data_IF_142926122489
#
_entry.id   IF_142926122489
#
_cell.length_a   1.000
_cell.length_b   1.000
_cell.length_c   1.000
_cell.angle_alpha   90.00
_cell.angle_beta   90.00
_cell.angle_gamma   90.00
#
_symmetry.space_group_name_H-M   'P 1'
#
loop_
_entity.id
_entity.type
_entity.pdbx_description
1 polymer ?
#
# COMPACT_ATOMS: atom_id res chain seq x y z
N UNK A 1 15.41 -29.78 6.96
CA UNK A 1 15.80 -29.71 5.38
C UNK A 1 14.70 -30.01 4.62
N UNK A 2 13.96 -28.73 4.93
CA UNK A 2 12.79 -28.64 3.69
C UNK A 2 13.25 -27.82 2.48
N UNK A 3 13.66 -28.61 1.09
CA UNK A 3 13.42 -28.31 -0.07
C UNK A 3 12.83 -26.96 -0.78
N UNK A 4 13.50 -25.67 -0.46
CA UNK A 4 13.02 -24.50 -1.30
C UNK A 4 12.85 -24.86 -2.87
N UNK A 5 11.59 -25.41 -2.90
CA UNK A 5 11.34 -25.57 -4.10
C UNK A 5 10.69 -24.49 -5.36
N UNK A 6 11.01 -23.49 -4.99
CA UNK A 6 10.04 -22.28 -6.04
C UNK A 6 11.03 -22.37 -7.37
N UNK A 7 11.02 -23.09 -8.36
CA UNK A 7 11.88 -22.83 -9.49
C UNK A 7 11.77 -21.51 -9.62
N UNK A 8 12.57 -20.51 -10.26
CA UNK A 8 12.43 -19.42 -11.31
C UNK A 8 11.91 -19.25 -11.75
N UNK A 9 10.71 -18.22 -11.89
CA UNK A 9 9.36 -18.17 -12.39
C UNK A 9 9.91 -17.17 -13.87
N UNK A 10 9.37 -17.78 -15.02
CA UNK A 10 10.29 -17.58 -16.35
C UNK A 10 9.52 -16.77 -16.28
N UNK A 11 9.81 -14.85 -16.35
CA UNK A 11 9.18 -13.57 -17.25
C UNK A 11 9.36 -14.30 -19.03
N UNK A 12 7.74 -14.34 -19.22
CA UNK A 12 7.49 -14.56 -20.51
C UNK A 12 8.10 -13.58 -21.61
N UNK A 13 8.64 -13.88 -22.44
CA UNK A 13 9.30 -12.68 -23.81
C UNK A 13 8.26 -12.48 -24.70
N UNK A 14 7.76 -11.03 -24.57
CA UNK A 14 7.00 -10.59 -25.17
C UNK A 14 6.24 -8.98 -24.49
N UNK A 15 5.36 -8.68 -25.06
CA UNK A 15 4.60 -7.22 -24.78
C UNK A 15 4.54 -7.46 -23.11
N UNK A 16 4.68 -6.37 -21.98
CA UNK A 16 4.83 -6.50 -20.83
C UNK A 16 3.82 -6.94 -20.74
N UNK A 17 2.98 -8.10 -19.45
CA UNK A 17 1.72 -8.52 -18.70
C UNK A 17 1.37 -7.79 -17.88
N UNK A 18 1.14 -6.16 -18.30
CA UNK A 18 0.84 -5.52 -16.74
C UNK A 18 -0.55 -5.75 -16.76
N UNK A 19 -0.64 -6.10 -15.16
CA UNK A 19 -2.20 -5.95 -14.44
C UNK A 19 -2.48 -4.55 -13.53
N UNK A 20 -3.75 -4.29 -13.43
CA UNK A 20 -3.99 -3.20 -12.66
C UNK A 20 -4.07 -3.31 -11.53
N UNK A 21 -3.66 -2.76 -10.96
CA UNK A 21 -3.47 -2.55 -9.41
C UNK A 21 -3.90 -1.60 -8.49
N UNK A 22 -4.27 -0.61 -8.91
CA UNK A 22 -5.23 0.35 -8.52
C UNK A 22 -5.56 1.42 -9.61
N UNK A 23 -6.94 1.86 -9.51
CA UNK A 23 -7.36 3.18 -10.56
C UNK A 23 -8.50 3.70 -9.51
N UNK A 24 -7.87 5.31 -9.35
CA UNK A 24 -8.59 6.48 -8.88
C UNK A 24 -8.78 7.08 -9.68
N UNK A 25 -10.04 7.68 -8.91
CA UNK A 25 -10.23 9.13 -9.59
C UNK A 25 -9.96 10.62 -8.75
N UNK A 26 -9.28 11.60 -9.28
CA UNK A 26 -8.90 12.71 -8.57
C UNK A 26 -10.26 13.09 -7.71
N UNK A 27 -11.76 12.73 -7.54
CA UNK A 27 -12.68 13.40 -7.27
C UNK A 27 -12.46 12.36 -5.59
N UNK A 28 -12.32 11.36 -5.86
CA UNK A 28 -12.20 10.73 -4.63
C UNK A 28 -10.87 10.58 -3.62
N UNK A 29 -10.10 11.62 -4.30
CA UNK A 29 -8.28 11.51 -3.35
C UNK A 29 -8.05 13.21 -3.83
N UNK A 30 -8.94 14.11 -3.43
CA UNK A 30 -8.63 15.25 -3.97
C UNK A 30 -7.10 15.87 -3.38
N UNK A 31 -6.41 15.05 -2.28
CA UNK A 31 -5.29 16.01 -1.94
C UNK A 31 -3.80 15.06 -2.58
N UNK A 32 -4.31 13.98 -3.50
CA UNK A 32 -2.92 13.67 -4.28
C UNK A 32 -2.62 15.01 -5.50
N UNK A 33 -0.95 14.47 -5.81
CA UNK A 33 -0.65 15.70 -6.56
C UNK A 33 -0.60 15.43 -8.31
N UNK A 34 -2.25 15.44 -8.40
CA UNK A 34 -2.33 15.09 -10.09
C UNK A 34 -1.48 16.09 -10.66
N UNK A 35 -1.21 15.40 -12.02
CA UNK A 35 -1.00 16.45 -13.08
C UNK A 35 -1.72 17.11 -13.36
N UNK A 36 -1.53 18.90 -14.16
CA UNK A 36 -2.67 19.68 -14.66
C UNK A 36 -3.07 18.43 -16.06
N UNK A 37 -4.56 18.64 -16.14
CA UNK A 37 -5.31 18.36 -17.20
C UNK A 37 -5.44 16.95 -16.68
N UNK A 38 -4.91 15.92 -15.56
CA UNK A 38 -5.56 14.78 -15.62
C UNK A 38 -6.44 14.51 -14.27
N UNK A 39 -7.12 13.78 -14.02
CA UNK A 39 -7.99 13.21 -12.90
C UNK A 39 -8.52 11.87 -12.72
N UNK A 40 -7.38 10.93 -13.54
CA UNK A 40 -7.07 9.40 -13.13
C UNK A 40 -5.67 8.92 -13.13
N UNK A 41 -5.35 8.56 -11.99
CA UNK A 41 -4.39 7.70 -11.30
C UNK A 41 -4.95 6.17 -11.48
N UNK A 42 -3.87 5.16 -12.50
CA UNK A 42 -3.74 4.12 -12.45
C UNK A 42 -2.18 3.83 -12.10
N UNK A 43 -1.94 2.72 -11.00
CA UNK A 43 -0.76 1.78 -10.54
C UNK A 43 -0.90 0.27 -11.67
N UNK A 44 0.05 0.19 -12.29
CA UNK A 44 -0.27 -1.06 -13.26
C UNK A 44 1.46 -1.91 -12.62
N UNK A 45 1.23 -2.98 -12.71
CA UNK A 45 3.09 -3.77 -12.28
C UNK A 45 2.69 -4.99 -13.10
N UNK A 46 3.92 -5.28 -13.30
CA UNK A 46 4.32 -7.16 -14.01
C UNK A 46 3.97 -7.89 -12.68
N UNK A 47 2.99 -8.54 -12.92
CA UNK A 47 3.23 -9.60 -11.60
C UNK A 47 3.82 -10.50 -11.26
N UNK A 48 4.99 -10.66 -12.27
CA UNK A 48 6.24 -11.70 -12.38
C UNK A 48 7.14 -11.10 -11.57
N UNK A 49 7.56 -11.94 -10.64
CA UNK A 49 9.03 -11.72 -9.95
C UNK A 49 9.98 -11.05 -10.40
N UNK A 50 10.62 -10.16 -10.51
CA UNK A 50 11.77 -9.61 -11.03
C UNK A 50 12.82 -9.42 -9.88
N UNK A 51 13.99 -8.89 -10.41
CA UNK A 51 15.69 -9.07 -9.43
C UNK A 51 15.18 -9.79 -7.84
N UNK A 52 15.36 -8.89 -6.85
CA UNK A 52 15.18 -9.47 -5.29
C UNK A 52 13.23 -9.24 -5.18
N UNK A 53 12.91 -9.88 -5.86
CA UNK A 53 11.36 -10.19 -5.60
C UNK A 53 10.45 -9.13 -5.89
N UNK A 54 10.66 -7.86 -6.41
CA UNK A 54 9.95 -6.91 -6.59
C UNK A 54 9.19 -6.89 -7.77
N UNK A 55 7.99 -6.51 -7.99
CA UNK A 55 6.96 -5.80 -8.65
C UNK A 55 7.34 -4.92 -9.35
N UNK A 56 7.73 -4.91 -11.16
CA UNK A 56 7.97 -3.22 -11.58
C UNK A 56 6.45 -2.37 -11.72
N UNK A 57 6.45 -1.82 -11.22
CA UNK A 57 5.18 -0.62 -11.30
C UNK A 57 5.43 0.41 -12.81
N UNK A 58 4.45 0.80 -13.27
CA UNK A 58 4.10 1.75 -13.76
C UNK A 58 2.93 2.74 -13.35
N UNK A 59 3.63 3.67 -13.09
CA UNK A 59 2.22 4.74 -12.50
C UNK A 59 1.68 5.54 -13.84
N UNK A 60 0.24 5.75 -14.53
CA UNK A 60 0.17 6.01 -15.32
C UNK A 60 -0.76 7.16 -15.09
N UNK A 61 -0.86 8.67 -15.28
CA UNK A 61 -1.83 9.82 -15.56
C UNK A 61 -2.68 9.55 -16.83
N UNK A 62 -3.91 9.87 -16.25
CA UNK A 62 -5.10 9.85 -17.46
C UNK A 62 -5.90 11.01 -17.23
N UNK A 63 -6.70 11.21 -18.33
CA UNK A 63 -7.80 12.35 -18.18
C UNK A 63 -9.07 11.16 -18.68
N UNK A 64 -10.32 11.12 -17.11
CA UNK A 64 -11.27 10.64 -17.75
C UNK A 64 -12.29 10.74 -19.25
N UNK A 65 -12.21 11.66 -19.46
CA UNK A 65 -12.55 12.18 -20.38
C UNK A 65 -11.46 11.20 -21.78
N UNK A 66 -11.09 10.48 -21.32
CA UNK A 66 -9.79 9.57 -22.62
C UNK A 66 -10.12 8.37 -21.94
N UNK A 67 -11.20 7.76 -21.11
CA UNK A 67 -11.61 6.61 -20.98
C UNK A 67 -13.32 6.28 -21.76
N UNK A 68 -12.68 4.97 -22.45
CA UNK A 68 -13.95 4.63 -23.11
C UNK A 68 -14.92 3.89 -21.60
N UNK A 69 -16.23 4.46 -22.56
CA UNK A 69 -17.24 4.28 -21.41
C UNK A 69 -17.51 2.75 -21.05
N UNK A 70 -16.63 1.93 -21.69
CA UNK A 70 -17.25 0.49 -21.38
C UNK A 70 -16.85 0.08 -20.07
N UNK A 71 -17.00 -1.20 -19.72
CA UNK A 71 -16.73 -1.48 -18.34
C UNK A 71 -14.96 -2.02 -18.04
N UNK A 72 -15.14 -1.46 -16.59
CA UNK A 72 -13.33 -1.28 -16.40
C UNK A 72 -12.88 -2.90 -17.08
N UNK A 73 -11.56 -2.96 -18.06
CA UNK A 73 -11.54 -3.99 -18.56
C UNK A 73 -9.64 -3.57 -17.56
N UNK A 74 -10.22 -4.64 -16.91
CA UNK A 74 -9.04 -5.07 -15.52
C UNK A 74 -7.79 -5.71 -15.81
N UNK A 75 -8.23 -5.95 -17.63
CA UNK A 75 -7.27 -6.70 -18.29
C UNK A 75 -7.03 -8.56 -18.00
N UNK A 76 -6.73 -8.67 -18.89
CA UNK A 76 -6.64 -10.93 -18.34
C UNK A 76 -5.24 -10.56 -17.98
N UNK A 77 -4.99 -11.16 -17.04
CA UNK A 77 -3.82 -11.47 -16.43
C UNK A 77 -3.35 -12.59 -17.69
N UNK A 78 -1.65 -12.94 -17.69
CA UNK A 78 -0.91 -13.81 -18.22
C UNK A 78 -1.60 -14.97 -17.64
N UNK A 79 -1.97 -16.39 -18.25
CA UNK A 79 -1.96 -17.45 -17.32
C UNK A 79 -0.97 -17.91 -16.44
N UNK A 80 0.22 -17.53 -16.45
CA UNK A 80 1.42 -18.12 -15.38
C UNK A 80 1.66 -16.96 -14.81
N UNK A 81 0.63 -15.85 -14.46
CA UNK A 81 1.03 -14.62 -13.33
C UNK A 81 0.41 -15.33 -12.13
N UNK A 82 1.37 -15.45 -11.29
CA UNK A 82 1.59 -15.27 -9.80
C UNK A 82 -0.43 -15.29 -9.05
N UNK A 83 -1.10 -15.58 -8.61
CA UNK A 83 -2.31 -15.63 -8.44
C UNK A 83 -2.27 -14.38 -7.18
N UNK A 84 -0.85 -14.83 -6.02
CA UNK A 84 -0.42 -13.65 -5.08
C UNK A 84 -0.32 -12.34 -5.57
N UNK A 85 0.01 -12.13 -7.08
CA UNK A 85 0.57 -10.75 -7.17
C UNK A 85 -0.50 -10.22 -8.30
N UNK A 86 -1.55 -10.57 -8.09
CA UNK A 86 -3.36 -10.38 -8.82
C UNK A 86 -4.04 -9.94 -8.07
N UNK A 87 -4.45 -9.26 -8.50
CA UNK A 87 -6.08 -8.50 -7.48
C UNK A 87 -6.89 -9.24 -7.60
N UNK A 88 -8.03 -9.69 -6.74
CA UNK A 88 -9.21 -10.41 -7.36
C UNK A 88 -9.97 -8.74 -7.41
N UNK A 89 -10.55 -8.03 -8.68
CA UNK A 89 -10.88 -7.20 -8.65
C UNK A 89 -12.37 -6.74 -8.05
N UNK A 90 -12.24 -5.65 -7.08
CA UNK A 90 -12.90 -5.15 -6.25
C UNK A 90 -13.13 -3.38 -6.21
N UNK A 91 -13.97 -3.08 -5.18
CA UNK A 91 -14.05 -1.10 -5.62
C UNK A 91 -13.36 -0.92 -4.49
N UNK A 92 -12.95 0.73 -4.68
CA UNK A 92 -11.91 1.02 -3.59
C UNK A 92 -13.05 1.87 -2.25
N UNK A 93 -13.32 2.00 -1.41
CA UNK A 93 -13.95 3.05 -0.29
C UNK A 93 -12.72 4.06 -0.09
N UNK A 94 -12.59 4.77 -0.48
CA UNK A 94 -11.58 5.27 0.20
C UNK A 94 -11.62 6.49 1.60
N UNK A 95 -11.38 6.28 2.71
CA UNK A 95 -11.59 7.01 3.72
C UNK A 95 -9.92 8.08 4.31
N UNK A 96 -10.80 9.62 4.46
CA UNK A 96 -9.74 10.13 4.59
C UNK A 96 -9.41 10.15 5.80
N UNK A 97 -7.96 10.01 6.54
CA UNK A 97 -7.32 9.86 8.03
C UNK A 97 -6.35 11.01 8.33
N UNK A 98 -6.30 11.17 9.17
CA UNK A 98 -4.73 11.70 9.76
C UNK A 98 -3.46 11.04 10.28
N UNK A 99 -2.52 10.86 9.58
CA UNK A 99 -1.18 9.97 10.64
C UNK A 99 -0.40 10.84 10.87
N UNK A 100 0.28 10.30 11.10
CA UNK A 100 1.94 10.81 11.42
C UNK A 100 3.25 10.52 11.51
N UNK A 101 4.23 11.06 10.84
CA UNK A 101 5.34 10.35 10.38
C UNK A 101 6.28 10.05 11.60
N UNK A 102 6.57 8.87 11.66
CA UNK A 102 8.10 8.55 12.79
C UNK A 102 9.30 9.56 12.36
N UNK A 103 9.14 9.25 11.16
CA UNK A 103 10.73 9.61 10.67
C UNK A 103 11.23 11.16 10.88
N UNK A 104 9.98 11.69 10.88
CA UNK A 104 10.50 13.44 11.76
C UNK A 104 10.79 13.36 12.93
N UNK A 105 11.13 11.98 14.02
CA UNK A 105 10.77 12.27 15.12
C UNK A 105 12.56 12.16 15.29
N UNK A 106 13.12 13.20 16.25
CA UNK A 106 14.88 12.99 17.07
C UNK A 106 14.77 11.76 17.91
N UNK A 107 16.22 11.45 17.91
CA UNK A 107 16.56 9.93 18.68
C UNK A 107 15.34 10.75 20.18
N UNK A 108 15.34 11.88 20.63
CA UNK A 108 14.92 12.50 22.42
C UNK A 108 13.17 12.25 21.97
N UNK A 109 12.80 12.13 21.01
CA UNK A 109 11.41 12.02 21.11
C UNK A 109 11.00 11.11 20.98
N UNK A 110 11.39 10.07 20.49
CA UNK A 110 11.66 8.55 20.12
C UNK A 110 11.60 7.77 21.36
N UNK A 111 12.64 8.31 22.55
CA UNK A 111 12.76 8.04 23.44
C UNK A 111 11.50 7.85 24.50
N UNK A 112 11.31 9.55 23.95
CA UNK A 112 9.79 10.13 24.85
C UNK A 112 8.96 9.79 24.55
N UNK A 113 8.69 9.11 23.64
CA UNK A 113 7.76 8.74 23.17
C UNK A 113 7.25 7.17 23.54
N UNK A 114 8.23 6.56 23.69
CA UNK A 114 8.37 5.29 24.06
C UNK A 114 7.87 4.75 25.30
N UNK A 115 8.49 5.81 26.41
CA UNK A 115 8.62 5.60 27.88
C UNK A 115 7.10 6.27 27.68
N UNK A 116 6.22 7.66 26.81
CA UNK A 116 4.34 7.08 26.91
C UNK A 116 3.74 6.37 26.38
N UNK A 117 4.53 5.63 25.35
CA UNK A 117 3.93 4.67 24.97
C UNK A 117 3.38 3.95 25.63
N UNK A 118 4.56 3.22 26.84
CA UNK A 118 4.23 1.73 27.82
C UNK A 118 3.10 2.28 29.01
N UNK A 119 2.70 3.47 29.16
CA UNK A 119 2.53 3.95 30.31
C UNK A 119 0.49 4.45 29.71
N UNK A 120 0.83 4.77 28.80
CA UNK A 120 -0.47 5.30 27.73
C UNK A 120 -1.08 4.10 27.41
N UNK A 121 -0.70 2.86 26.77
CA UNK A 121 -0.82 1.40 27.12
C UNK A 121 -1.54 0.85 27.81
N UNK A 122 -0.63 1.01 29.42
CA UNK A 122 -1.17 0.55 30.92
C UNK A 122 -2.43 1.05 31.23
N UNK A 123 -3.08 2.15 30.97
CA UNK A 123 -3.96 3.48 31.66
C UNK A 123 -5.04 3.05 30.53
N UNK A 124 -4.74 2.57 29.15
CA UNK A 124 -5.86 3.24 28.25
C UNK A 124 -6.01 1.88 27.35
N UNK A 125 -5.35 1.17 27.15
CA UNK A 125 -5.06 0.28 26.24
C UNK A 125 -4.44 0.74 24.58
N UNK A 126 -4.75 2.03 24.41
CA UNK A 126 -3.65 2.51 23.20
C UNK A 126 -2.20 2.91 22.90
N UNK A 127 -1.62 1.96 22.07
CA UNK A 127 -0.06 1.80 21.62
C UNK A 127 0.03 3.02 20.53
N UNK A 128 1.17 4.23 21.08
CA UNK A 128 1.56 4.97 20.12
C UNK A 128 1.96 4.54 19.09
N UNK A 129 2.55 3.88 18.87
CA UNK A 129 3.26 3.24 17.55
C UNK A 129 2.35 2.40 16.41
N UNK A 130 1.56 1.81 16.96
CA UNK A 130 0.47 1.07 16.34
C UNK A 130 -0.67 1.41 15.98
N UNK A 131 -0.90 2.37 17.13
CA UNK A 131 -2.84 3.15 17.01
C UNK A 131 -2.84 4.88 16.64
N UNK A 132 -1.31 4.84 17.08
CA UNK A 132 -1.26 6.60 16.95
C UNK A 132 -0.75 6.84 15.69
N UNK A 133 0.43 6.56 15.23
CA UNK A 133 1.53 7.52 14.36
C UNK A 133 0.79 7.06 12.97
N UNK A 134 1.52 6.09 11.71
CA UNK A 134 1.57 5.84 10.68
C UNK A 134 0.32 4.43 10.82
N UNK A 135 -0.58 4.72 9.70
CA UNK A 135 -1.65 4.02 9.35
C UNK A 135 -0.99 2.56 8.89
N UNK A 136 -1.51 1.53 8.96
CA UNK A 136 -1.23 0.57 8.03
C UNK A 136 -2.06 0.41 6.71
N UNK A 137 -1.83 -0.64 5.94
CA UNK A 137 -2.52 -0.96 4.86
C UNK A 137 -1.83 -0.16 3.57
N UNK A 138 -3.42 -0.45 2.29
CA UNK A 138 -3.02 0.49 1.46
C UNK A 138 -3.47 2.02 1.02
N UNK A 139 -2.93 3.01 0.87
CA UNK A 139 -2.86 4.25 1.21
C UNK A 139 -2.71 5.43 0.12
N UNK A 140 -3.53 6.25 0.24
CA UNK A 140 -2.51 7.13 -1.18
C UNK A 140 -2.14 8.72 -0.31
N UNK A 141 -0.94 9.21 -0.75
CA UNK A 141 -0.80 10.06 0.19
C UNK A 141 -0.09 9.54 1.17
N UNK A 142 0.42 10.29 2.53
CA UNK A 142 0.69 10.63 3.62
C UNK A 142 2.05 9.83 4.02
N UNK A 143 2.49 9.29 4.83
CA UNK A 143 3.80 8.26 5.17
C UNK A 143 4.15 6.84 5.11
N UNK A 144 4.75 6.60 4.31
CA UNK A 144 4.94 5.01 4.02
C UNK A 144 5.24 4.68 5.30
N UNK A 145 4.91 3.48 6.03
CA UNK A 145 4.90 2.31 6.68
C UNK A 145 6.55 1.68 6.48
N UNK A 146 7.45 2.02 6.96
CA UNK A 146 8.68 1.44 6.34
C UNK A 146 8.67 0.14 7.55
N UNK A 147 8.98 -1.41 6.93
CA UNK A 147 9.28 -2.01 7.75
C UNK A 147 10.73 -2.12 7.44
N UNK A 148 12.05 -2.00 7.26
CA UNK A 148 13.48 -1.66 6.72
C UNK A 148 13.46 -0.50 6.89
N UNK A 149 14.39 0.09 7.22
CA UNK A 149 15.21 1.88 7.45
C UNK A 149 14.60 2.14 6.43
N UNK A 150 14.12 3.55 6.13
CA UNK A 150 13.17 4.23 5.41
C UNK A 150 14.81 4.48 4.62
N UNK A 151 13.86 4.39 3.06
CA UNK A 151 14.73 4.57 2.12
C UNK A 151 13.79 5.47 0.98
N UNK A 152 14.20 7.23 1.04
CA UNK A 152 12.90 8.18 0.11
C UNK A 152 13.90 8.11 -1.38
N UNK A 153 13.38 8.15 -2.38
CA UNK A 153 13.90 8.88 -3.39
C UNK A 153 14.49 10.09 -4.04
N UNK A 154 15.46 10.23 -4.01
CA UNK A 154 15.13 11.66 -4.81
C UNK A 154 15.52 11.81 -5.86
N UNK A 155 14.56 12.95 -6.67
CA UNK A 155 14.16 12.97 -8.11
C UNK A 155 15.41 13.69 -9.21
N UNK A 156 15.87 13.52 -10.08
CA UNK A 156 16.74 14.22 -10.77
C UNK A 156 16.38 15.78 -10.78
N UNK A 157 15.73 16.48 -10.38
CA UNK A 157 15.99 18.08 -10.01
C UNK A 157 15.95 18.22 -8.60
N UNK A 158 16.53 17.26 -7.60
CA UNK A 158 17.62 17.47 -6.51
C UNK A 158 16.10 17.10 -5.56
N UNK A 159 14.91 17.42 -5.62
CA UNK A 159 14.18 17.54 -4.59
C UNK A 159 13.41 16.06 -4.18
N UNK A 160 13.57 15.86 -2.94
CA UNK A 160 13.00 14.16 -2.07
C UNK A 160 11.41 14.47 -3.18
N UNK A 161 11.40 12.93 -3.21
CA UNK A 161 10.03 12.83 -3.75
C UNK A 161 8.79 12.88 -2.53
N UNK A 162 7.31 12.46 -2.72
CA UNK A 162 6.74 12.28 -1.96
C UNK A 162 6.22 11.15 -2.08
N UNK A 163 5.49 10.84 -1.24
CA UNK A 163 4.79 8.90 -1.40
C UNK A 163 3.39 9.61 -2.13
N UNK A 164 3.26 8.66 -3.11
CA UNK A 164 2.20 8.55 -4.01
C UNK A 164 1.26 7.50 -3.28
N UNK A 165 1.95 6.46 -3.15
CA UNK A 165 0.89 5.07 -2.89
C UNK A 165 1.39 3.94 -1.65
N UNK A 166 0.82 3.38 -1.18
CA UNK A 166 1.15 2.33 -0.53
C UNK A 166 0.63 0.78 -0.75
N UNK A 167 0.75 0.11 -1.34
CA UNK A 167 0.10 -0.91 -1.73
C UNK A 167 0.48 -1.74 -0.75
N UNK A 168 -0.03 -2.85 0.28
CA UNK A 168 -0.20 -3.52 1.07
C UNK A 168 -0.35 -5.43 1.03
N UNK A 169 0.31 -6.08 2.09
CA UNK A 169 -0.44 -7.61 1.93
C UNK A 169 -1.51 -7.59 2.72
N UNK A 170 -1.53 -6.23 3.44
CA UNK A 170 -3.25 -6.28 4.63
C UNK A 170 -2.86 -4.85 5.20
N UNK A 171 -4.30 -4.90 4.84
CA UNK A 171 -5.24 -3.26 5.08
C UNK A 171 -4.86 -3.09 6.94
N UNK A 172 -4.77 -4.10 7.96
CA UNK A 172 -4.35 -3.86 9.23
C UNK A 172 -4.42 -5.41 9.35
N UNK A 173 -3.57 -5.14 11.11
CA UNK A 173 -3.30 -6.43 11.64
C UNK A 173 -3.98 -6.59 13.04
N UNK A 174 -3.84 -6.87 14.02
CA UNK A 174 -4.59 -6.88 15.97
C UNK A 174 -4.13 -6.20 16.00
N UNK A 175 -2.34 -5.39 16.12
CA UNK A 175 -2.52 -4.25 16.97
C UNK A 175 -2.66 -3.20 16.45
N UNK A 176 -3.29 -2.96 15.03
CA UNK A 176 -3.43 -1.96 14.26
C UNK A 176 -4.84 -1.18 14.33
N UNK A 177 -5.80 -2.26 14.92
CA UNK A 177 -7.02 -2.60 14.81
C UNK A 177 -8.25 -1.63 15.65
N UNK A 178 -7.68 -0.83 16.39
CA UNK A 178 -8.42 0.16 17.53
C UNK A 178 -8.81 1.17 16.25
N UNK A 179 -8.09 1.62 15.65
CA UNK A 179 -8.03 2.88 14.83
C UNK A 179 -8.07 3.15 13.62
N UNK A 180 -7.48 2.12 12.83
CA UNK A 180 -7.69 2.26 11.32
C UNK A 180 -8.04 1.23 10.88
N UNK A 181 -9.24 0.51 11.38
CA UNK A 181 -10.40 -0.23 10.75
C UNK A 181 -11.35 0.70 9.90
N UNK A 182 -11.10 0.56 8.66
CA UNK A 182 -12.46 1.32 7.92
C UNK A 182 -14.27 1.06 8.52
N UNK A 183 -14.71 2.60 8.80
CA UNK A 183 -16.04 2.67 9.26
C UNK A 183 -16.81 1.58 9.26
N UNK A 184 -17.05 1.11 7.57
CA UNK A 184 -17.81 -0.14 7.35
C UNK A 184 -17.57 -1.44 8.22
N UNK A 185 -16.73 -1.58 8.45
CA UNK A 185 -15.84 -2.50 9.41
C UNK A 185 -15.93 -2.86 10.42
N UNK A 186 -15.69 -1.56 11.17
CA UNK A 186 -15.80 -1.04 12.49
C UNK A 186 -16.76 -2.32 13.53
N UNK A 187 -18.16 -2.59 12.98
CA UNK A 187 -18.90 -3.25 13.46
C UNK A 187 -18.08 -5.15 13.42
N UNK A 188 -17.39 -5.60 12.70
CA UNK A 188 -16.90 -6.55 12.88
C UNK A 188 -15.98 -6.78 14.12
N UNK A 189 -15.46 -5.86 14.62
CA UNK A 189 -14.50 -5.72 15.90
C UNK A 189 -15.16 -5.24 16.89
N UNK A 190 -16.33 -5.08 16.81
CA UNK A 190 -17.44 -5.05 18.39
C UNK A 190 -17.84 -6.24 18.90
N UNK A 191 -17.60 -7.10 17.97
CA UNK A 191 -18.22 -8.78 18.51
C UNK A 191 -17.07 -9.47 19.03
N UNK A 192 -17.51 -9.72 20.12
CA UNK A 192 -16.79 -10.29 21.68
C UNK A 192 -15.58 -11.63 21.04
N UNK A 193 -15.22 -11.28 20.22
CA UNK A 193 -13.75 -12.46 18.94
C UNK A 193 -12.68 -11.20 18.97
N UNK A 194 -11.54 -12.02 19.43
CA UNK A 194 -10.39 -11.45 19.45
C UNK A 194 -10.48 -10.88 17.66
N UNK A 195 -9.12 -9.81 17.41
CA UNK A 195 -8.91 -10.20 16.22
C UNK A 195 -7.68 -11.28 15.24
N UNK A 196 -7.26 -11.55 16.29
CA UNK A 196 -7.11 -12.73 16.03
C UNK A 196 -7.57 -13.72 15.58
N UNK A 197 -8.60 -14.13 16.30
CA UNK A 197 -9.53 -15.18 16.08
C UNK A 197 -10.56 -14.84 15.00
N UNK A 198 -11.09 -13.68 14.44
CA UNK A 198 -11.76 -12.87 13.66
C UNK A 198 -10.56 -12.80 12.09
N UNK A 199 -9.18 -12.77 12.35
CA UNK A 199 -8.69 -13.26 10.79
C UNK A 199 -8.20 -14.87 10.25
N UNK A 200 -8.08 -15.69 11.45
CA UNK A 200 -7.96 -16.87 11.29
C UNK A 200 -9.48 -17.77 11.21
N UNK A 201 -10.58 -17.20 10.86
CA UNK A 201 -11.51 -17.58 10.94
C UNK A 201 -11.81 -16.79 9.00
N UNK A 202 -11.73 -15.56 9.25
CA UNK A 202 -12.03 -14.62 7.89
C UNK A 202 -10.30 -13.85 7.26
N UNK A 203 -9.85 -15.18 6.76
CA UNK A 203 -8.46 -14.15 6.41
C UNK A 203 -8.83 -12.92 5.21
N UNK A 204 -9.88 -12.96 4.39
CA UNK A 204 -10.08 -11.85 3.57
C UNK A 204 -10.72 -10.83 3.91
N UNK A 205 -11.25 -10.51 5.18
CA UNK A 205 -11.06 -9.17 5.84
C UNK A 205 -9.91 -8.33 5.86
N UNK A 206 -9.15 -8.89 5.94
CA UNK A 206 -7.47 -7.97 6.19
C UNK A 206 -6.89 -7.89 4.73
N UNK A 207 -7.78 -8.33 3.59
CA UNK A 207 -7.00 -8.55 2.57
C UNK A 207 -7.85 -8.68 1.22
N UNK A 208 -8.94 -7.84 1.51
CA UNK A 208 -10.13 -8.03 0.39
C UNK A 208 -9.21 -7.75 -1.26
N UNK A 209 -8.36 -7.57 -1.69
CA UNK A 209 -7.58 -7.79 -2.89
C UNK A 209 -7.23 -8.78 -3.15
N UNK A 210 -7.10 -9.90 -2.45
CA UNK A 210 -6.06 -11.12 -2.16
C UNK A 210 -4.82 -11.63 -2.50
N UNK A 211 -4.12 -10.37 -2.77
CA UNK A 211 -2.60 -10.45 -3.03
C UNK A 211 -1.81 -10.64 -1.79
N UNK A 212 -0.84 -11.03 -1.91
CA UNK A 212 0.26 -11.09 -0.73
C UNK A 212 1.52 -10.90 -1.59
N UNK A 213 2.01 -10.01 -0.68
CA UNK A 213 3.76 -9.18 -1.22
C UNK A 213 4.73 -9.71 -0.25
N UNK A 214 5.22 -11.07 -0.80
CA UNK A 214 6.39 -11.70 -0.39
C UNK A 214 6.13 -12.24 1.06
N UNK A 215 6.77 -11.84 2.33
CA UNK A 215 6.45 -12.36 3.47
C UNK A 215 5.48 -11.00 4.12
N UNK A 216 4.22 -10.71 3.58
CA UNK A 216 3.43 -9.74 4.30
C UNK A 216 4.00 -8.29 3.96
N UNK A 217 4.92 -8.18 3.44
CA UNK A 217 5.25 -6.76 2.43
C UNK A 217 4.69 -5.50 2.27
N UNK A 218 5.42 -4.46 1.90
CA UNK A 218 4.49 -3.36 1.58
C UNK A 218 4.88 -3.07 0.48
N UNK A 219 4.25 -2.25 -1.28
CA UNK A 219 5.34 -1.86 -1.94
C UNK A 219 4.56 -0.30 -1.82
N UNK A 220 5.58 0.60 -2.05
CA UNK A 220 5.76 2.05 -1.50
C UNK A 220 6.11 2.34 -3.12
N UNK A 221 4.92 3.43 -3.76
CA UNK A 221 4.87 4.69 -4.91
C UNK A 221 5.75 5.83 -4.53
N UNK A 222 6.48 6.46 -5.07
CA UNK A 222 6.86 7.88 -4.81
C UNK A 222 6.58 8.70 -6.19
N UNK A 223 6.57 9.73 -6.19
CA UNK A 223 6.14 10.84 -7.66
C UNK A 223 7.15 12.09 -6.66
N UNK A 224 7.54 12.94 -7.87
CA UNK A 224 7.98 14.42 -8.06
C UNK A 224 7.10 14.85 -8.18
N UNK A 225 6.48 15.81 -7.77
CA UNK A 225 5.08 16.77 -7.67
C UNK A 225 5.41 18.73 -8.20
N UNK A 226 7.41 18.53 -8.20
CA UNK A 226 7.89 19.68 -8.53
C UNK A 226 7.98 19.34 -10.23
N UNK A 227 7.87 18.27 -10.85
CA UNK A 227 8.89 18.16 -12.27
C UNK A 227 7.21 18.20 -12.79
N UNK A 228 6.92 18.80 -14.42
CA UNK A 228 5.44 18.75 -14.76
C UNK A 228 5.63 17.86 -15.47
N UNK A 229 6.14 16.26 -15.74
CA UNK A 229 6.22 15.03 -16.24
C UNK A 229 5.84 13.75 -15.24
N UNK A 230 5.90 14.34 -13.91
CA UNK A 230 5.68 13.80 -12.43
C UNK A 230 6.26 12.29 -12.80
N UNK A 231 7.90 12.52 -12.32
CA UNK A 231 8.85 11.09 -12.67
C UNK A 231 8.47 10.58 -11.25
N UNK A 232 7.95 8.91 -11.27
CA UNK A 232 8.03 8.31 -10.20
C UNK A 232 8.88 7.31 -10.15
N UNK A 233 9.40 7.06 -8.23
CA UNK A 233 10.06 5.42 -7.85
C UNK A 233 9.12 4.67 -7.31
N UNK A 234 9.97 3.59 -7.04
CA UNK A 234 8.95 2.88 -6.00
C UNK A 234 10.33 2.13 -5.00
N UNK A 235 9.88 2.20 -3.86
CA UNK A 235 10.46 0.86 -2.40
C UNK A 235 9.87 -0.33 -2.82
N UNK A 236 10.25 -1.42 -2.12
CA UNK A 236 9.50 -2.64 -2.02
C UNK A 236 10.12 -3.28 -0.60
N UNK A 237 9.34 -3.05 1.04
CA UNK A 237 9.50 -3.25 1.75
C UNK A 237 9.36 -5.28 2.42
N UNK A 238 9.92 -6.11 2.15
CA UNK A 238 9.47 -7.24 2.54
C UNK A 238 10.63 -7.50 4.11
N UNK A 239 9.73 -8.30 4.72
CA UNK A 239 10.14 -8.86 6.34
C UNK A 239 11.09 -10.37 6.03
#
# INVERSE_FOLDING_TARGET
MLEDSHAPEKIPQGDSPLVAILQIFRRHVPNLPFPDGCDVLQLLWCPFSHQACEPLPRVVWRREADLDDAEPSYGTPHADAPPESVPTPCTVAPERVIEYSSEELSREQIGKLAELSDVLKAETGWDVWSDLLVAPGTKLGGHPSWVQDPEWPECACGVRMEHLATIASWEYDGAFSRRWVPLEEQPLFDLEATAGELFAQHPEIRRPHGMMLGDAGNFHAFVCATCPDRPTEHRWACS
#
